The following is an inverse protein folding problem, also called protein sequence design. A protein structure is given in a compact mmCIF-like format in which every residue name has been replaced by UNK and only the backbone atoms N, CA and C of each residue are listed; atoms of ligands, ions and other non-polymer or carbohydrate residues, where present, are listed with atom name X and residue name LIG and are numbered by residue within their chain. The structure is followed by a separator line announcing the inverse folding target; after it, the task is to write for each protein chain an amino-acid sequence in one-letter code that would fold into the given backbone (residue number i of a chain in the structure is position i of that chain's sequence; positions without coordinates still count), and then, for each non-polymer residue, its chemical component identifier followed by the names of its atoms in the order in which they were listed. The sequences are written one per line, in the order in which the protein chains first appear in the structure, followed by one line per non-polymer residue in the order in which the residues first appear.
data_IF_869877379311
#
_entry.id   IF_869877379311
#
_cell.length_a   1.000
_cell.length_b   1.000
_cell.length_c   1.000
_cell.angle_alpha   90.00
_cell.angle_beta   90.00
_cell.angle_gamma   90.00
#
_symmetry.space_group_name_H-M   'P 1'
#
loop_
_entity.id
_entity.type
_entity.pdbx_description
1 polymer ?
#
# COMPACT_ATOMS: atom_id res chain seq x y z
N UNK A 1 52.36 -12.62 -57.13
CA UNK A 1 53.63 -12.14 -56.24
C UNK A 1 52.48 -11.69 -54.33
N UNK A 2 52.45 -13.11 -54.21
CA UNK A 2 52.54 -13.91 -52.74
C UNK A 2 52.88 -13.11 -51.48
N UNK A 3 51.44 -14.06 -51.19
CA UNK A 3 50.87 -14.74 -49.61
C UNK A 3 50.98 -13.88 -48.23
N UNK A 4 49.89 -14.27 -47.28
CA UNK A 4 49.50 -13.81 -46.05
C UNK A 4 50.46 -14.41 -44.95
N UNK A 5 50.19 -14.44 -43.76
CA UNK A 5 50.52 -15.55 -42.83
C UNK A 5 49.86 -15.07 -41.40
N UNK A 6 48.94 -15.93 -40.91
CA UNK A 6 49.38 -16.76 -40.13
C UNK A 6 49.63 -16.87 -38.43
N UNK A 7 48.59 -16.88 -37.99
CA UNK A 7 48.57 -17.46 -36.29
C UNK A 7 50.30 -17.08 -35.46
N UNK A 8 49.66 -18.03 -33.89
CA UNK A 8 48.54 -18.87 -33.98
C UNK A 8 48.37 -18.65 -32.09
N UNK A 9 47.33 -19.79 -31.64
CA UNK A 9 46.91 -19.84 -30.68
C UNK A 9 47.96 -20.23 -29.34
N UNK A 10 47.58 -20.23 -27.93
CA UNK A 10 48.42 -20.91 -27.30
C UNK A 10 46.96 -20.24 -25.50
N UNK A 11 46.83 -21.04 -25.10
CA UNK A 11 46.87 -22.08 -24.17
C UNK A 11 47.37 -22.18 -23.10
N UNK A 12 46.72 -22.66 -21.69
CA UNK A 12 48.02 -23.29 -20.52
C UNK A 12 48.16 -21.85 -19.52
N UNK A 13 47.87 -22.23 -18.39
CA UNK A 13 47.35 -23.34 -17.44
C UNK A 13 47.38 -22.87 -16.10
N UNK A 14 46.57 -22.83 -14.82
CA UNK A 14 46.70 -23.57 -14.08
C UNK A 14 47.21 -23.35 -12.62
N UNK A 15 46.44 -23.07 -11.67
CA UNK A 15 46.94 -23.44 -10.43
C UNK A 15 45.96 -23.26 -9.40
N UNK A 16 45.81 -24.81 -8.91
CA UNK A 16 45.15 -25.05 -7.75
C UNK A 16 46.09 -24.61 -6.41
N UNK A 17 46.14 -24.66 -5.59
CA UNK A 17 45.63 -25.52 -4.12
C UNK A 17 45.60 -25.02 -3.20
N UNK A 18 44.97 -25.37 -1.92
CA UNK A 18 44.58 -26.78 -1.36
C UNK A 18 43.63 -26.95 -1.02
N UNK A 19 43.34 -27.90 -0.57
CA UNK A 19 42.41 -28.91 0.73
C UNK A 19 42.89 -28.96 1.94
N UNK A 20 42.11 -28.47 3.13
CA UNK A 20 42.03 -29.53 4.54
C UNK A 20 40.96 -28.94 5.21
N UNK A 21 39.64 -29.91 5.33
CA UNK A 21 39.54 -30.81 5.54
C UNK A 21 39.61 -31.29 7.64
N UNK A 22 38.26 -32.04 7.87
CA UNK A 22 38.13 -31.98 9.60
C UNK A 22 37.66 -31.29 10.62
N UNK A 23 36.25 -30.89 10.23
CA UNK A 23 35.38 -31.92 11.68
C UNK A 23 35.28 -32.04 13.24
N UNK A 24 34.93 -32.45 14.30
CA UNK A 24 34.18 -31.52 15.18
C UNK A 24 34.42 -32.25 16.76
N UNK A 25 33.65 -31.51 17.39
CA UNK A 25 33.44 -31.81 18.83
C UNK A 25 33.58 -30.87 20.01
N UNK A 26 32.93 -30.35 21.46
CA UNK A 26 31.86 -31.07 22.02
C UNK A 26 31.67 -30.37 23.62
N UNK A 27 30.93 -30.56 23.86
CA UNK A 27 30.65 -30.21 25.23
C UNK A 27 31.24 -29.20 26.24
N UNK A 28 30.13 -28.27 26.85
CA UNK A 28 29.78 -28.31 27.89
C UNK A 28 29.18 -27.34 28.48
N UNK A 29 28.63 -27.45 29.35
CA UNK A 29 26.88 -26.76 30.72
C UNK A 29 28.38 -25.44 31.13
N UNK A 30 27.06 -24.75 31.70
CA UNK A 30 27.09 -23.94 33.20
C UNK A 30 25.98 -23.50 33.54
N UNK A 31 25.40 -24.50 34.27
CA UNK A 31 24.39 -23.73 35.48
C UNK A 31 25.03 -22.89 36.44
N UNK A 32 24.95 -21.55 36.98
CA UNK A 32 25.05 -21.19 38.12
C UNK A 32 24.40 -20.24 38.72
N UNK A 33 23.30 -21.19 39.68
CA UNK A 33 22.51 -20.24 40.73
C UNK A 33 22.99 -19.26 42.01
N UNK A 34 23.02 -18.99 41.92
CA UNK A 34 22.36 -17.86 43.40
C UNK A 34 21.77 -17.15 43.62
N UNK A 35 21.51 -17.41 45.04
CA UNK A 35 20.51 -17.93 46.24
C UNK A 35 20.48 -16.71 46.95
N UNK A 36 18.67 -16.68 47.36
CA UNK A 36 17.98 -16.08 48.45
C UNK A 36 18.34 -14.99 49.32
N UNK A 37 17.23 -14.39 49.48
CA UNK A 37 16.97 -13.67 50.95
C UNK A 37 17.37 -12.25 51.02
N UNK A 38 16.39 -11.11 51.42
CA UNK A 38 15.28 -11.34 52.52
C UNK A 38 14.96 -9.80 52.14
N UNK A 39 13.79 -9.12 52.73
CA UNK A 39 13.39 -7.78 53.60
C UNK A 39 13.21 -6.17 52.69
N UNK A 40 12.24 -6.24 52.59
CA UNK A 40 10.96 -5.22 52.99
C UNK A 40 11.85 -3.78 53.65
N UNK A 41 10.45 -2.55 52.80
CA UNK A 41 10.08 -1.98 52.95
C UNK A 41 9.31 -0.69 52.26
N UNK A 42 8.16 -0.53 52.65
CA UNK A 42 7.18 0.29 51.47
C UNK A 42 7.54 1.75 51.24
N UNK A 43 6.61 1.96 50.62
CA UNK A 43 5.98 3.73 50.10
C UNK A 43 6.12 4.23 48.98
N UNK A 44 5.32 4.53 48.21
CA UNK A 44 5.40 5.83 47.05
C UNK A 44 4.24 5.15 45.99
N UNK A 45 3.00 5.67 46.80
CA UNK A 45 1.62 5.93 45.75
C UNK A 45 1.49 6.03 44.25
N UNK A 46 1.10 4.83 43.77
CA UNK A 46 1.02 4.94 42.45
C UNK A 46 -0.52 5.14 42.41
N UNK A 47 -0.99 5.98 42.35
CA UNK A 47 -2.29 6.79 42.08
C UNK A 47 -2.88 5.58 41.16
N UNK A 48 -4.02 4.59 41.51
CA UNK A 48 -4.61 3.67 41.04
C UNK A 48 -5.13 4.93 39.66
N UNK A 49 -4.65 4.55 38.44
CA UNK A 49 -5.69 5.05 37.31
C UNK A 49 -6.99 4.30 37.36
N UNK A 50 -7.66 4.69 37.60
CA UNK A 50 -9.17 4.36 37.83
C UNK A 50 -9.21 3.89 35.96
N UNK A 51 -9.29 2.80 35.47
CA UNK A 51 -9.05 2.07 34.32
C UNK A 51 -10.76 2.01 34.75
N UNK A 52 -11.70 3.22 34.21
CA UNK A 52 -13.11 3.01 33.78
C UNK A 52 -13.22 1.55 32.74
N UNK A 53 -13.59 0.25 33.98
CA UNK A 53 -13.89 -1.03 32.81
C UNK A 53 -15.04 -0.06 31.98
N UNK A 54 -14.74 0.44 30.99
CA UNK A 54 -16.17 0.42 29.88
C UNK A 54 -15.93 -1.46 29.61
N UNK A 55 -16.62 -1.72 30.15
CA UNK A 55 -16.98 -3.59 29.88
C UNK A 55 -17.99 -3.96 28.61
N UNK A 56 -17.02 -3.64 27.42
CA UNK A 56 -17.52 -3.48 26.18
C UNK A 56 -18.21 -4.80 25.73
N UNK A 57 -19.27 -4.57 25.65
CA UNK A 57 -20.07 -5.64 25.51
C UNK A 57 -19.51 -7.05 25.10
N UNK A 58 -19.55 -7.97 25.25
CA UNK A 58 -18.36 -9.48 24.98
C UNK A 58 -18.96 -9.61 23.54
N UNK A 59 -19.78 -9.71 22.86
CA UNK A 59 -20.52 -9.33 21.61
C UNK A 59 -19.80 -8.37 20.76
N UNK A 60 -19.44 -7.17 21.11
CA UNK A 60 -18.77 -6.21 20.79
C UNK A 60 -16.94 -6.62 20.42
N UNK A 61 -16.54 -6.89 18.72
CA UNK A 61 -15.25 -7.00 18.63
C UNK A 61 -14.27 -5.43 18.64
N UNK A 62 -15.38 -4.48 19.13
CA UNK A 62 -14.36 -2.93 19.42
C UNK A 62 -13.91 -3.13 20.52
N UNK A 63 -12.60 -2.80 20.44
CA UNK A 63 -11.28 -2.69 21.44
C UNK A 63 -10.65 -1.39 21.49
N UNK A 64 -10.50 -0.99 22.56
CA UNK A 64 -9.37 -0.05 22.91
C UNK A 64 -7.98 0.16 22.55
N UNK A 65 -7.50 0.49 21.64
CA UNK A 65 -6.09 0.41 21.12
C UNK A 65 -4.95 0.73 22.64
N UNK A 66 -4.27 -0.20 23.30
CA UNK A 66 -3.59 -0.04 24.79
C UNK A 66 -2.33 1.21 24.13
N UNK A 67 -1.98 1.98 25.14
CA UNK A 67 -0.84 2.66 24.88
C UNK A 67 -1.23 3.68 24.46
N UNK A 68 -2.35 3.86 23.62
CA UNK A 68 -2.51 5.41 23.10
C UNK A 68 -3.56 6.36 23.86
N UNK A 69 -3.23 7.50 23.92
CA UNK A 69 -3.49 8.58 24.53
C UNK A 69 -5.02 8.90 24.25
N UNK A 70 -6.13 8.99 24.66
CA UNK A 70 -7.06 9.66 24.65
C UNK A 70 -7.00 11.37 24.10
N UNK A 71 -8.08 11.55 22.67
CA UNK A 71 -7.85 12.52 22.13
C UNK A 71 -8.72 13.36 22.46
N UNK A 72 -8.50 14.91 23.02
CA UNK A 72 -9.81 15.59 23.77
C UNK A 72 -10.53 15.52 22.58
N UNK A 73 -11.70 15.52 23.16
CA UNK A 73 -13.47 15.26 22.15
C UNK A 73 -13.92 16.53 21.43
N UNK A 74 -13.02 17.95 21.88
CA UNK A 74 -13.33 18.78 21.31
C UNK A 74 -12.46 19.23 20.02
N UNK A 75 -11.49 18.59 19.77
CA UNK A 75 -10.02 18.47 18.68
C UNK A 75 -10.62 17.41 17.85
N UNK A 76 -11.56 16.69 18.36
CA UNK A 76 -11.85 15.71 17.21
C UNK A 76 -13.30 16.13 15.94
N UNK A 77 -13.50 15.41 15.07
CA UNK A 77 -14.61 16.09 14.00
C UNK A 77 -15.96 15.80 14.95
N UNK A 78 -16.38 16.69 14.61
CA UNK A 78 -18.45 16.82 14.99
C UNK A 78 -18.60 14.93 15.08
N UNK A 79 -19.28 14.49 16.21
CA UNK A 79 -20.03 13.05 15.79
C UNK A 79 -20.82 12.68 14.54
N UNK A 80 -20.32 11.71 13.76
CA UNK A 80 -20.59 11.57 12.85
C UNK A 80 -22.03 10.43 13.14
N UNK A 81 -23.34 11.06 12.50
CA UNK A 81 -24.16 10.03 12.81
C UNK A 81 -24.81 8.80 12.59
N UNK A 82 -24.29 8.34 11.27
CA UNK A 82 -24.04 6.82 11.13
C UNK A 82 -23.17 6.01 11.84
N UNK A 83 -21.65 6.48 12.28
CA UNK A 83 -20.90 6.10 13.25
C UNK A 83 -22.03 5.34 14.25
N UNK A 84 -22.39 6.69 15.04
CA UNK A 84 -23.71 6.07 16.48
C UNK A 84 -24.66 5.36 15.65
N UNK A 85 -25.28 4.89 14.43
CA UNK A 85 -25.97 4.02 14.28
C UNK A 85 -25.24 2.77 13.85
N UNK A 86 -24.44 2.58 13.59
CA UNK A 86 -23.70 1.44 13.68
C UNK A 86 -22.95 0.96 14.81
N UNK A 87 -22.45 1.80 15.63
CA UNK A 87 -21.76 1.63 16.82
C UNK A 87 -22.37 2.37 18.24
N UNK A 88 -23.34 2.73 18.75
CA UNK A 88 -23.21 3.86 20.10
C UNK A 88 -22.11 4.40 20.73
N UNK A 89 -21.08 3.63 20.58
CA UNK A 89 -19.39 4.10 21.16
C UNK A 89 -18.62 4.86 20.22
N UNK A 90 -18.62 4.59 18.70
CA UNK A 90 -18.24 5.23 18.20
C UNK A 90 -18.45 6.75 17.87
N UNK A 91 -17.84 7.58 18.24
CA UNK A 91 -18.08 9.14 18.25
C UNK A 91 -17.97 9.36 16.68
N UNK A 92 -16.53 9.59 16.30
CA UNK A 92 -15.76 10.61 14.80
C UNK A 92 -14.76 9.28 14.28
N UNK A 93 -13.91 9.48 13.27
CA UNK A 93 -13.53 8.67 12.50
C UNK A 93 -12.66 9.94 11.54
N UNK A 94 -11.32 9.70 11.44
CA UNK A 94 -10.46 10.20 10.66
C UNK A 94 -9.70 9.51 9.75
N UNK A 95 -9.49 9.89 8.42
CA UNK A 95 -8.10 9.35 7.68
C UNK A 95 -7.12 10.21 7.90
N UNK A 96 -5.66 9.31 7.77
CA UNK A 96 -4.49 10.00 7.63
C UNK A 96 -3.91 9.93 6.78
N UNK A 97 -3.15 10.07 5.49
CA UNK A 97 -2.46 9.18 4.48
C UNK A 97 -0.58 9.69 5.39
N UNK A 98 -0.39 8.29 5.32
CA UNK A 98 0.86 8.03 6.16
C UNK A 98 1.70 7.94 5.36
N UNK A 99 1.51 7.11 3.63
CA UNK A 99 2.16 7.22 2.88
C UNK A 99 2.08 7.65 1.53
N UNK A 100 2.73 8.80 1.27
CA UNK A 100 2.10 9.33 -0.22
C UNK A 100 2.78 9.27 -1.28
N UNK A 101 2.19 8.95 -2.28
CA UNK A 101 2.89 8.35 -3.75
C UNK A 101 4.00 10.24 -4.17
N UNK A 102 5.20 9.97 -4.22
CA UNK A 102 6.09 10.62 -4.58
C UNK A 102 6.26 11.37 -6.34
N UNK A 103 6.20 9.87 -7.02
CA UNK A 103 6.75 10.29 -8.36
C UNK A 103 5.79 9.23 -8.81
N UNK A 104 5.40 9.27 -10.32
CA UNK A 104 5.29 8.05 -11.54
C UNK A 104 5.81 8.72 -12.43
N UNK A 105 5.63 7.37 -13.82
CA UNK A 105 6.31 7.36 -14.82
C UNK A 105 4.92 7.32 -15.45
N UNK A 106 4.52 8.24 -16.43
CA UNK A 106 3.23 8.16 -17.79
C UNK A 106 3.40 6.86 -18.92
N UNK A 107 2.25 6.01 -18.54
CA UNK A 107 1.88 5.14 -19.26
C UNK A 107 2.04 5.04 -20.44
N UNK A 108 1.74 6.56 -21.15
CA UNK A 108 1.59 6.94 -22.51
C UNK A 108 0.26 6.59 -22.95
N UNK A 109 0.28 5.88 -24.46
CA UNK A 109 -0.73 5.85 -25.02
C UNK A 109 -0.75 4.24 -25.44
N UNK A 110 -0.04 3.35 -24.65
CA UNK A 110 0.06 2.24 -24.49
C UNK A 110 -0.72 1.29 -23.48
N UNK A 111 -1.49 0.23 -23.55
CA UNK A 111 -1.61 -0.31 -22.36
C UNK A 111 -1.19 -1.35 -21.98
N UNK A 112 0.18 -1.77 -22.71
CA UNK A 112 1.31 -2.54 -22.32
C UNK A 112 2.32 -1.87 -21.14
N UNK A 113 2.29 -0.82 -20.57
CA UNK A 113 3.68 0.23 -20.07
C UNK A 113 3.07 0.18 -18.65
N UNK A 114 2.63 -0.54 -17.91
CA UNK A 114 1.71 -0.09 -16.82
C UNK A 114 3.18 -0.01 -15.54
N UNK A 115 2.72 1.41 -14.81
CA UNK A 115 4.06 1.35 -14.19
C UNK A 115 3.08 2.07 -12.96
N UNK A 116 3.45 1.72 -11.98
CA UNK A 116 2.79 1.54 -10.55
C UNK A 116 3.50 3.21 -10.06
N UNK A 117 2.56 4.12 -9.02
CA UNK A 117 3.28 5.15 -8.01
C UNK A 117 4.29 4.74 -6.93
N UNK A 118 5.33 5.68 -7.05
CA UNK A 118 6.04 5.15 -5.90
C UNK A 118 6.35 6.63 -4.77
N UNK A 119 6.88 5.95 -3.39
CA UNK A 119 6.37 5.17 -3.36
C UNK A 119 4.70 4.89 -3.22
N UNK A 120 3.94 3.70 -3.32
CA UNK A 120 2.72 3.08 -3.15
C UNK A 120 1.64 4.18 -2.06
N UNK A 121 0.54 4.34 -2.29
CA UNK A 121 0.00 5.05 -1.57
C UNK A 121 -0.77 4.74 -0.02
N UNK A 122 -0.15 4.90 1.13
CA UNK A 122 -0.80 4.38 2.08
C UNK A 122 -2.13 5.04 3.28
N UNK A 123 -2.90 4.97 3.20
CA UNK A 123 -4.19 5.45 4.06
C UNK A 123 -4.17 4.83 5.33
N UNK A 124 -4.28 5.24 6.80
CA UNK A 124 -5.07 5.26 7.98
C UNK A 124 -6.24 5.75 8.38
N UNK A 125 -6.98 4.67 8.63
CA UNK A 125 -8.29 5.13 9.31
C UNK A 125 -8.26 4.50 11.01
N UNK A 126 -8.96 5.85 11.17
CA UNK A 126 -8.74 6.21 12.73
C UNK A 126 -10.43 5.93 13.55
N UNK A 127 -10.70 5.18 14.40
CA UNK A 127 -11.66 5.32 14.38
C UNK A 127 -11.95 6.35 16.27
N UNK A 128 -12.56 6.78 16.35
CA UNK A 128 -12.27 7.69 18.00
C UNK A 128 -14.13 7.15 18.66
N UNK A 129 -14.09 6.92 19.92
CA UNK A 129 -15.25 6.46 20.88
C UNK A 129 -15.68 7.78 21.18
N UNK A 130 -16.97 7.91 22.24
CA UNK A 130 -17.54 9.41 22.53
C UNK A 130 -16.30 9.78 23.59
N UNK A 131 -15.10 8.97 24.33
CA UNK A 131 -14.63 9.99 25.46
C UNK A 131 -13.13 9.80 24.33
N UNK A 132 -12.81 9.37 22.99
CA UNK A 132 -11.76 9.99 22.21
C UNK A 132 -10.75 9.04 22.75
N UNK A 133 -10.91 8.07 23.09
CA UNK A 133 -9.72 6.45 22.91
C UNK A 133 -9.83 6.12 21.30
N UNK A 134 -8.86 6.17 20.89
CA UNK A 134 -8.75 5.49 19.56
C UNK A 134 -9.19 3.98 19.60
N UNK A 135 -9.88 3.43 19.03
CA UNK A 135 -10.74 2.27 19.00
C UNK A 135 -10.91 1.24 17.81
N UNK A 136 -10.37 -0.19 18.19
CA UNK A 136 -10.62 -1.28 16.51
C UNK A 136 -12.22 -1.47 16.79
N UNK A 137 -13.05 -1.68 15.52
CA UNK A 137 -13.80 -2.41 15.29
C UNK A 137 -13.78 -3.10 14.12
N UNK A 138 -13.50 -4.25 14.66
CA UNK A 138 -12.93 -5.64 13.83
C UNK A 138 -14.54 -5.64 12.53
N UNK A 139 -15.53 -5.83 13.20
CA UNK A 139 -16.57 -5.89 12.55
C UNK A 139 -17.44 -5.02 11.08
N UNK A 140 -17.03 -3.51 12.09
CA UNK A 140 -16.90 -2.85 11.07
C UNK A 140 -16.05 -2.33 10.07
N UNK A 141 -14.72 -2.57 10.59
CA UNK A 141 -13.54 -2.01 9.79
C UNK A 141 -13.31 -2.82 8.74
N UNK A 142 -13.85 -4.53 8.67
CA UNK A 142 -13.25 -5.41 8.01
C UNK A 142 -14.11 -4.94 6.39
N UNK A 143 -15.13 -4.44 6.47
CA UNK A 143 -16.18 -4.50 5.54
C UNK A 143 -15.57 -3.01 4.96
N UNK A 144 -14.90 -2.24 5.30
CA UNK A 144 -14.57 -0.86 4.79
C UNK A 144 -13.85 -0.84 2.84
N UNK A 145 -14.40 -0.15 2.19
CA UNK A 145 -13.56 -0.31 0.85
C UNK A 145 -13.37 1.78 0.57
N UNK A 146 -12.17 1.72 0.32
CA UNK A 146 -11.80 3.18 0.05
C UNK A 146 -11.49 3.20 -1.49
N UNK A 147 -12.09 4.03 -1.81
CA UNK A 147 -11.93 4.45 -3.80
C UNK A 147 -11.17 5.82 -3.46
N UNK A 148 -10.03 5.47 -4.67
CA UNK A 148 -9.43 6.66 -5.36
C UNK A 148 -9.79 7.57 -6.40
N UNK A 149 -9.98 8.70 -6.42
CA UNK A 149 -9.94 9.39 -8.10
C UNK A 149 -8.92 10.10 -8.14
N UNK A 150 -8.29 10.60 -9.35
CA UNK A 150 -7.31 11.23 -9.45
C UNK A 150 -8.02 12.74 -9.77
N UNK A 151 -7.24 14.09 -9.00
CA UNK A 151 -7.40 14.95 -9.03
C UNK A 151 -6.05 16.22 -10.04
N UNK A 152 -6.41 16.97 -10.48
CA UNK A 152 -5.34 18.32 -10.50
C UNK A 152 -4.62 18.42 -9.44
N UNK A 153 -3.33 19.09 -9.85
CA UNK A 153 -2.40 19.54 -8.80
C UNK A 153 -3.27 20.45 -7.88
N UNK A 154 -4.07 21.21 -8.00
CA UNK A 154 -4.66 22.28 -7.13
C UNK A 154 -6.12 21.87 -6.44
N UNK A 155 -6.35 20.59 -6.98
CA UNK A 155 -7.98 20.18 -6.66
C UNK A 155 -9.05 21.20 -6.74
N UNK A 156 -8.76 21.81 -8.37
CA UNK A 156 -10.17 22.30 -8.94
C UNK A 156 -10.84 21.01 -9.70
N UNK A 157 -10.02 20.82 -10.49
CA UNK A 157 -10.39 19.42 -11.36
C UNK A 157 -10.61 17.92 -11.19
N UNK A 158 -11.39 17.34 -11.62
CA UNK A 158 -11.11 15.62 -11.60
C UNK A 158 -10.84 15.13 -12.87
N UNK A 159 -9.82 14.78 -12.69
CA UNK A 159 -9.20 14.17 -13.86
C UNK A 159 -8.54 12.60 -14.08
N UNK A 160 -9.76 11.83 -13.07
CA UNK A 160 -9.81 10.64 -14.10
C UNK A 160 -9.71 9.66 -14.89
N UNK A 161 -11.39 11.03 -15.47
CA UNK A 161 -11.06 10.87 -17.47
C UNK A 161 -10.73 11.24 -18.12
N UNK A 162 -10.30 11.73 -19.11
CA UNK A 162 -9.57 12.74 -19.85
C UNK A 162 -10.20 12.71 -21.66
N UNK A 163 -10.03 13.14 -22.23
CA UNK A 163 -10.36 13.59 -23.78
C UNK A 163 -9.62 13.35 -24.08
N UNK A 164 -8.92 12.38 -25.08
CA UNK A 164 -7.14 12.02 -25.96
C UNK A 164 -7.72 11.92 -27.28
N UNK A 165 -7.18 12.49 -27.95
CA UNK A 165 -7.14 12.36 -29.74
C UNK A 165 -7.09 11.04 -30.11
N UNK A 166 -7.82 10.60 -31.41
CA UNK A 166 -7.49 9.28 -31.54
C UNK A 166 -6.64 8.46 -31.61
N UNK A 167 -6.22 7.86 -30.97
CA UNK A 167 -5.12 6.93 -31.48
C UNK A 167 -5.16 5.60 -32.44
N UNK A 168 -5.07 5.95 -33.36
CA UNK A 168 -5.40 4.68 -34.19
C UNK A 168 -4.68 3.54 -34.05
N UNK A 169 -3.60 3.50 -33.38
CA UNK A 169 -2.45 2.69 -33.35
C UNK A 169 -2.66 2.04 -31.73
N UNK A 170 -3.54 2.40 -30.71
CA UNK A 170 -3.65 1.99 -29.62
C UNK A 170 -4.90 0.91 -29.70
N UNK A 171 -5.88 0.74 -30.44
CA UNK A 171 -6.24 -0.55 -30.38
C UNK A 171 -5.98 -1.46 -31.64
N UNK A 172 -5.20 -1.47 -32.61
CA UNK A 172 -4.58 -2.59 -33.25
C UNK A 172 -3.45 -3.40 -32.80
N UNK A 173 -3.46 -3.33 -31.42
CA UNK A 173 -2.36 -3.95 -30.81
C UNK A 173 -3.06 -4.63 -30.11
N UNK A 174 -4.49 -4.87 -29.82
CA UNK A 174 -4.91 -5.81 -29.09
C UNK A 174 -5.98 -7.19 -29.92
N UNK A 175 -6.23 -6.16 -31.36
CA UNK A 175 -6.94 -6.80 -32.42
C UNK A 175 -6.15 -7.84 -33.13
N UNK A 176 -4.54 -7.89 -33.15
CA UNK A 176 -3.88 -8.24 -33.88
C UNK A 176 -3.31 -9.69 -33.04
N UNK A 177 -3.12 -9.54 -31.69
CA UNK A 177 -3.31 -10.60 -30.56
C UNK A 177 -4.37 -11.76 -31.23
N UNK A 178 -5.51 -11.62 -31.64
CA UNK A 178 -6.89 -12.43 -31.67
C UNK A 178 -7.18 -12.73 -33.09
N UNK A 179 -6.24 -12.18 -34.19
CA UNK A 179 -6.67 -12.39 -35.47
C UNK A 179 -5.15 -13.12 -35.92
N UNK A 180 -5.40 -14.92 -36.07
CA UNK A 180 -4.24 -15.81 -36.79
C UNK A 180 -5.91 -16.66 -37.41
N UNK A 181 -6.98 -15.80 -38.40
CA UNK A 181 -7.43 -16.59 -39.14
C UNK A 181 -7.54 -15.31 -40.14
N UNK A 182 -7.40 -15.81 -41.77
CA UNK A 182 -8.05 -15.07 -42.72
C UNK A 182 -7.64 -14.11 -43.67
N UNK A 183 -7.18 -13.76 -44.68
CA UNK A 183 -6.63 -12.51 -45.30
C UNK A 183 -8.04 -12.63 -46.52
N UNK A 184 -8.53 -11.14 -46.15
CA UNK A 184 -9.30 -10.31 -47.04
C UNK A 184 -8.56 -9.16 -47.37
N UNK A 185 -8.86 -9.12 -48.27
CA UNK A 185 -8.04 -7.46 -48.78
C UNK A 185 -9.26 -6.30 -48.34
N UNK A 186 -8.51 -5.42 -47.96
CA UNK A 186 -10.04 -4.10 -47.52
C UNK A 186 -9.09 -2.92 -48.04
N UNK A 187 -10.06 -2.82 -48.85
CA UNK A 187 -10.45 -1.44 -49.90
C UNK A 187 -10.32 0.19 -48.59
N UNK A 188 -9.70 1.02 -49.17
CA UNK A 188 -9.67 2.57 -48.56
C UNK A 188 -10.46 2.72 -47.54
N UNK A 189 -9.86 2.49 -46.08
CA UNK A 189 -10.65 3.48 -45.03
C UNK A 189 -10.72 4.93 -45.49
N UNK A 190 -10.98 5.96 -45.76
CA UNK A 190 -11.51 7.32 -45.74
C UNK A 190 -11.09 7.64 -44.53
N UNK A 191 -10.35 8.71 -43.75
CA UNK A 191 -10.17 9.00 -42.66
C UNK A 191 -11.32 9.78 -41.88
N UNK A 192 -11.77 8.83 -41.23
CA UNK A 192 -12.86 9.63 -40.12
C UNK A 192 -11.93 10.49 -39.59
N UNK A 193 -12.91 11.93 -39.19
CA UNK A 193 -12.12 12.96 -38.57
C UNK A 193 -11.28 12.47 -36.81
N UNK A 194 -10.31 13.35 -36.37
CA UNK A 194 -10.04 12.86 -35.62
C UNK A 194 -10.78 13.14 -34.26
N UNK A 195 -11.65 11.61 -34.04
CA UNK A 195 -12.14 12.04 -32.89
C UNK A 195 -11.62 12.05 -31.52
N UNK A 196 -12.01 12.77 -29.98
CA UNK A 196 -11.87 12.94 -28.90
C UNK A 196 -12.28 11.07 -28.44
N UNK A 197 -11.81 10.41 -27.79
CA UNK A 197 -11.71 9.32 -26.84
C UNK A 197 -11.43 9.74 -25.77
N UNK A 198 -12.44 9.06 -24.99
CA UNK A 198 -12.75 9.46 -23.78
C UNK A 198 -12.19 7.94 -22.71
N UNK A 199 -10.97 8.30 -22.24
CA UNK A 199 -10.23 7.49 -21.81
C UNK A 199 -9.54 7.87 -19.86
N UNK A 200 -9.43 6.84 -19.28
CA UNK A 200 -9.14 6.54 -17.98
C UNK A 200 -7.49 7.16 -18.01
N UNK A 201 -7.52 8.08 -17.01
CA UNK A 201 -6.03 8.83 -16.79
C UNK A 201 -5.71 7.91 -15.42
N UNK A 202 -6.68 7.79 -14.61
CA UNK A 202 -6.21 6.93 -12.97
C UNK A 202 -6.46 5.46 -13.69
N UNK A 203 -4.75 4.34 -13.91
CA UNK A 203 -5.07 3.43 -14.06
C UNK A 203 -4.82 1.91 -12.99
N UNK A 204 -5.11 1.00 -13.42
CA UNK A 204 -5.16 0.25 -11.94
C UNK A 204 -6.29 0.09 -10.68
N UNK A 205 -5.63 -0.67 -9.80
CA UNK A 205 -6.53 -0.46 -8.35
C UNK A 205 -6.65 0.54 -7.94
N UNK A 206 -7.75 1.12 -8.27
CA UNK A 206 -8.21 2.33 -7.68
C UNK A 206 -9.71 2.02 -6.39
N UNK A 207 -9.57 1.02 -6.45
CA UNK A 207 -10.73 0.58 -4.24
C UNK A 207 -9.22 -0.15 -4.01
N UNK A 208 -9.40 -0.17 -2.55
CA UNK A 208 -8.63 -1.06 -1.74
C UNK A 208 -9.60 -1.40 -0.81
N UNK A 209 -9.42 -2.54 -0.42
CA UNK A 209 -10.33 -3.24 1.04
C UNK A 209 -9.30 -2.67 2.32
N UNK A 210 -10.11 -2.33 3.20
CA UNK A 210 -9.47 -2.35 4.76
C UNK A 210 -8.85 -3.69 4.93
N UNK A 211 -7.31 -3.47 5.47
CA UNK A 211 -6.76 -4.18 6.22
C UNK A 211 -5.93 -4.03 7.89
N UNK A 212 -6.72 -5.14 8.82
CA UNK A 212 -6.30 -4.49 10.22
C UNK A 212 -4.83 -5.63 10.49
N UNK A 213 -3.90 -4.25 10.53
CA UNK A 213 -2.15 -4.87 10.77
C UNK A 213 -2.06 -3.89 11.54
N UNK A 214 -0.49 -4.51 12.28
CA UNK A 214 0.47 -3.79 12.83
C UNK A 214 1.34 -2.82 12.40
N UNK A 215 1.35 -1.95 13.10
CA UNK A 215 2.36 -0.98 11.97
C UNK A 215 3.84 -1.26 12.85
N UNK A 216 5.01 -0.78 12.24
CA UNK A 216 6.26 -0.48 12.23
C UNK A 216 6.48 -0.41 14.02
N UNK A 217 5.84 0.13 14.46
CA UNK A 217 5.93 0.15 16.40
C UNK A 217 4.95 -0.70 16.97
N UNK A 218 4.71 -1.75 16.39
CA UNK A 218 3.43 -2.72 16.72
C UNK A 218 1.92 -2.39 16.94
N UNK A 219 1.50 -1.44 17.07
CA UNK A 219 0.57 -0.30 17.12
C UNK A 219 -0.46 -1.31 16.09
N UNK A 220 -1.98 -1.77 16.32
CA UNK A 220 -2.66 -2.10 15.69
C UNK A 220 -3.64 -1.25 15.08
N UNK A 221 -3.62 -1.14 13.76
CA UNK A 221 -4.63 0.35 13.07
C UNK A 221 -5.43 -0.56 11.90
N UNK A 222 -6.08 0.02 10.97
CA UNK A 222 -6.53 -0.67 9.74
C UNK A 222 -6.31 0.72 8.74
N UNK A 223 -5.62 -0.04 7.53
CA UNK A 223 -4.95 0.34 6.56
C UNK A 223 -5.76 0.13 5.59
N UNK A 224 -5.49 1.14 4.42
CA UNK A 224 -5.61 0.48 2.91
C UNK A 224 -4.61 1.34 2.03
N UNK A 225 -4.04 0.24 1.05
CA UNK A 225 -2.80 0.29 0.24
C UNK A 225 -3.29 0.41 -1.23
N UNK A 226 -2.67 1.03 -1.89
CA UNK A 226 -2.95 1.11 -3.06
C UNK A 226 -1.50 0.88 -3.95
N UNK A 227 -1.21 -0.67 -4.25
CA UNK A 227 0.02 -0.86 -4.54
C UNK A 227 0.45 -0.61 -6.21
N UNK A 228 -1.05 -0.73 -7.01
CA UNK A 228 -0.93 -0.74 -8.45
C UNK A 228 -2.03 0.77 -9.00
N UNK A 229 -1.83 1.27 -8.37
CA UNK A 229 -2.04 2.57 -9.22
C UNK A 229 -1.05 3.02 -9.97
N UNK A 230 -1.38 3.60 -11.54
CA UNK A 230 -0.85 4.28 -12.68
C UNK A 230 -1.16 5.62 -13.57
N UNK A 231 -0.86 6.35 -13.67
CA UNK A 231 -1.32 7.64 -14.49
C UNK A 231 -0.62 7.51 -15.94
N UNK A 232 -2.13 7.63 -16.73
CA UNK A 232 -1.70 7.84 -18.30
C UNK A 232 -0.79 8.93 -18.64
N UNK A 233 -0.86 9.94 -18.25
CA UNK A 233 -0.45 11.19 -18.92
C UNK A 233 0.52 11.97 -17.94
N UNK A 234 1.47 12.92 -18.72
CA UNK A 234 1.95 13.57 -17.78
C UNK A 234 1.77 14.76 -16.97
N UNK A 235 1.72 14.84 -16.07
CA UNK A 235 1.38 16.13 -15.30
C UNK A 235 1.74 16.12 -13.80
N UNK A 236 0.91 17.09 -12.96
CA UNK A 236 1.20 16.88 -11.28
C UNK A 236 -0.45 16.83 -10.98
N UNK A 237 -0.65 15.77 -10.09
CA UNK A 237 -1.59 15.43 -9.64
C UNK A 237 -1.76 15.17 -8.12
N UNK A 238 -3.42 14.77 -7.69
CA UNK A 238 -3.40 14.64 -6.44
C UNK A 238 -4.31 13.36 -6.16
N UNK A 239 -4.05 12.43 -5.47
CA UNK A 239 -5.16 11.44 -5.24
C UNK A 239 -6.19 11.85 -3.98
N UNK A 240 -7.45 11.65 -4.58
CA UNK A 240 -8.77 11.95 -3.34
C UNK A 240 -8.46 10.45 -2.99
N UNK A 241 -9.24 10.22 -1.74
CA UNK A 241 -9.74 9.05 -1.18
C UNK A 241 -10.77 9.21 -0.58
#
# INVERSE_FOLDING_TARGET
MTNPGTGPAKRNDGSRYTTSDSQPGDDSSAHSQYSTDRDAAPMGGMAAVSAANVVLDPRSLLEIIPGTRPVDPNMLPPPDPFLQQCNALLRAFQFTIVQHPIRARMCGSSDKDWRPLSPPAVLKFELFDVDGNRVIDTMFMQHLVVHTTLWSADQTEELTVVELPHNSNSKRISAAAKSRKRGVTQFGKRASEPGLEIENNLLGDYSASSSIVEDEHGERGCYFVFPNLSIRLEGRYRLRF
#
